data_IF_282619963491
#
_entry.id   IF_282619963491
#
_cell.length_a   1.000
_cell.length_b   1.000
_cell.length_c   1.000
_cell.angle_alpha   90.00
_cell.angle_beta   90.00
_cell.angle_gamma   90.00
#
_symmetry.space_group_name_H-M   'P 1'
#
loop_
_entity.id
_entity.type
_entity.pdbx_description
1 polymer ?
#
# COMPACT_ATOMS: atom_id res chain seq x y z
N UNK A 1 13.85 10.48 18.00
CA UNK A 1 13.63 9.79 16.54
C UNK A 1 13.24 8.50 16.99
N UNK A 2 14.13 8.03 17.51
CA UNK A 2 13.87 6.01 17.57
C UNK A 2 12.73 5.39 18.06
N UNK A 3 11.83 6.09 18.74
CA UNK A 3 10.38 5.37 18.63
C UNK A 3 9.19 5.89 17.42
N UNK A 4 9.64 7.39 16.68
CA UNK A 4 8.69 8.01 15.77
C UNK A 4 9.07 6.48 14.14
N UNK A 5 10.27 5.85 14.27
CA UNK A 5 10.32 5.45 13.27
C UNK A 5 9.15 4.04 12.57
N UNK A 6 8.35 3.45 13.59
CA UNK A 6 7.60 2.51 13.43
C UNK A 6 6.22 3.25 13.03
N UNK A 7 6.67 4.57 12.62
CA UNK A 7 4.87 5.36 11.82
C UNK A 7 5.47 6.00 10.85
N UNK A 8 6.68 6.02 10.20
CA UNK A 8 7.17 6.65 8.94
C UNK A 8 6.65 5.36 7.63
N UNK A 9 6.27 5.88 6.60
CA UNK A 9 5.05 4.62 5.68
C UNK A 9 5.55 6.03 4.41
N UNK A 10 5.38 4.77 3.67
CA UNK A 10 5.27 5.38 1.95
C UNK A 10 3.45 5.62 1.88
N UNK A 11 3.46 6.60 1.34
CA UNK A 11 1.44 6.68 0.59
C UNK A 11 1.82 7.31 0.14
N UNK A 12 0.42 6.84 -0.83
CA UNK A 12 -0.15 7.63 -2.11
C UNK A 12 -1.55 7.41 -1.74
N UNK A 13 -1.76 8.55 -2.50
CA UNK A 13 -3.62 9.01 -3.19
C UNK A 13 -3.80 9.23 -4.31
N UNK A 14 -4.39 8.92 -4.90
CA UNK A 14 -5.22 8.85 -6.23
C UNK A 14 -6.28 9.64 -6.05
N UNK A 15 -6.45 10.63 -7.01
CA UNK A 15 -7.74 11.29 -7.51
C UNK A 15 -8.24 11.24 -8.90
N UNK A 16 -9.04 10.92 -9.47
CA UNK A 16 -9.58 10.82 -10.85
C UNK A 16 -10.06 11.96 -11.49
N UNK A 17 -10.08 13.39 -10.95
CA UNK A 17 -10.16 14.47 -11.37
C UNK A 17 -11.65 14.18 -12.03
N UNK A 18 -12.38 13.98 -11.81
CA UNK A 18 -13.77 13.73 -11.71
C UNK A 18 -13.96 13.50 -13.19
N UNK A 19 -13.15 12.36 -12.87
CA UNK A 19 -13.39 10.89 -14.42
C UNK A 19 -14.56 10.40 -14.13
N UNK A 20 -15.55 10.20 -15.06
CA UNK A 20 -16.23 8.75 -14.97
C UNK A 20 -15.64 7.28 -14.17
N UNK A 21 -14.50 6.94 -15.30
CA UNK A 21 -13.68 6.04 -15.07
C UNK A 21 -13.33 5.92 -13.61
N UNK A 22 -12.86 6.82 -12.78
CA UNK A 22 -12.67 6.66 -11.71
C UNK A 22 -13.63 6.48 -10.57
N UNK A 23 -14.53 7.42 -10.93
CA UNK A 23 -16.15 7.11 -10.16
C UNK A 23 -16.51 5.68 -9.97
N UNK A 24 -16.46 5.37 -11.29
CA UNK A 24 -16.65 4.08 -11.40
C UNK A 24 -15.65 3.05 -11.04
N UNK A 25 -14.49 3.25 -10.88
CA UNK A 25 -13.28 2.11 -9.69
C UNK A 25 -13.79 2.06 -8.59
N UNK A 26 -14.28 3.09 -7.87
CA UNK A 26 -14.69 3.48 -6.58
C UNK A 26 -15.75 2.72 -5.87
N UNK A 27 -17.01 2.73 -7.12
CA UNK A 27 -18.21 2.09 -6.81
C UNK A 27 -17.67 0.50 -7.02
N UNK A 28 -16.73 0.06 -8.00
CA UNK A 28 -16.51 -1.24 -7.19
C UNK A 28 -15.52 -1.68 -6.49
N UNK A 29 -14.85 -1.00 -5.97
CA UNK A 29 -14.38 -1.20 -4.49
C UNK A 29 -15.38 -1.29 -3.73
N UNK A 30 -16.32 -0.21 -3.69
CA UNK A 30 -17.23 -0.27 -2.26
C UNK A 30 -18.40 -1.78 -2.78
N UNK A 31 -18.58 -1.90 -4.05
CA UNK A 31 -19.31 -3.14 -3.94
C UNK A 31 -18.29 -4.79 -3.92
N UNK A 32 -16.87 -4.09 -3.56
CA UNK A 32 -16.19 -5.24 -3.23
C UNK A 32 -16.22 -5.37 -1.82
N UNK A 33 -16.27 -4.26 -0.97
CA UNK A 33 -16.15 -4.20 0.43
C UNK A 33 -17.28 -5.07 0.85
N UNK A 34 -18.77 -4.48 0.48
CA UNK A 34 -19.95 -4.90 0.94
C UNK A 34 -19.94 -6.32 0.70
N UNK A 35 -19.53 -6.94 -0.53
CA UNK A 35 -19.92 -9.02 -0.72
C UNK A 35 -18.85 -9.54 0.44
N UNK A 36 -17.64 -8.82 0.67
CA UNK A 36 -16.70 -9.40 1.85
C UNK A 36 -16.92 -8.73 3.34
N UNK A 37 -17.75 -8.06 3.47
CA UNK A 37 -17.72 -7.67 5.05
C UNK A 37 -19.00 -8.49 5.70
N UNK A 38 -19.76 -9.00 5.31
CA UNK A 38 -20.60 -10.13 5.50
C UNK A 38 -19.56 -11.24 6.22
N UNK A 39 -18.57 -11.86 5.47
CA UNK A 39 -18.33 -12.86 5.49
C UNK A 39 -17.00 -12.89 6.68
N UNK A 40 -17.00 -11.86 7.19
CA UNK A 40 -16.49 -11.85 8.53
C UNK A 40 -16.98 -11.72 9.77
N UNK A 41 -16.37 -11.86 10.86
CA UNK A 41 -16.99 -11.82 12.31
C UNK A 41 -16.76 -9.94 12.51
N UNK A 42 -17.61 -9.84 12.79
CA UNK A 42 -17.51 -8.24 13.80
C UNK A 42 -16.69 -7.74 14.53
N UNK A 43 -16.19 -6.54 13.53
CA UNK A 43 -14.43 -6.22 14.01
C UNK A 43 -13.29 -6.87 13.66
N UNK A 44 -13.55 -7.90 12.55
CA UNK A 44 -12.41 -8.71 12.07
C UNK A 44 -11.96 -8.20 10.55
N UNK A 45 -13.09 -7.34 9.87
CA UNK A 45 -12.74 -6.44 8.72
C UNK A 45 -12.35 -5.28 9.40
N UNK A 46 -11.19 -3.92 8.93
CA UNK A 46 -11.11 -2.83 9.07
C UNK A 46 -12.52 -2.02 8.13
N UNK A 47 -13.22 -1.12 8.16
CA UNK A 47 -14.04 -0.74 7.43
C UNK A 47 -13.29 0.32 6.50
N UNK A 48 -13.76 0.15 5.50
CA UNK A 48 -13.10 0.88 3.76
C UNK A 48 -13.99 2.18 3.87
N UNK A 49 -12.93 3.45 4.40
CA UNK A 49 -13.59 4.85 3.83
C UNK A 49 -13.33 5.05 2.43
N UNK A 50 -13.79 5.46 1.64
CA UNK A 50 -13.06 6.08 0.47
C UNK A 50 -12.52 7.49 1.36
N UNK A 51 -11.58 7.72 1.28
CA UNK A 51 -10.66 9.41 1.52
C UNK A 51 -11.32 10.49 -0.11
N UNK A 52 -11.65 11.41 1.11
CA UNK A 52 -11.73 12.95 0.31
C UNK A 52 -11.04 13.73 -0.17
N UNK A 53 -10.53 14.86 -1.23
CA UNK A 53 -10.08 15.99 -1.13
C UNK A 53 -11.38 17.02 -1.37
N UNK A 54 -11.73 18.02 -0.46
CA UNK A 54 -12.59 18.29 -0.54
C UNK A 54 -13.95 17.54 -0.80
N UNK A 55 -14.62 17.58 -2.08
CA UNK A 55 -15.80 17.56 -2.26
C UNK A 55 -15.57 16.05 -3.21
N UNK A 56 -14.28 15.88 -3.59
CA UNK A 56 -13.97 14.76 -4.60
C UNK A 56 -13.53 13.80 -4.10
N UNK A 57 -13.85 12.15 -4.36
CA UNK A 57 -13.42 10.80 -3.79
C UNK A 57 -11.92 10.83 -4.25
N UNK A 58 -11.28 9.97 -3.23
CA UNK A 58 -9.59 9.86 -3.32
C UNK A 58 -9.57 8.17 -2.91
N UNK A 59 -8.59 7.48 -3.68
CA UNK A 59 -8.08 6.21 -3.28
C UNK A 59 -6.87 6.63 -2.94
N UNK A 60 -7.04 6.23 -1.20
CA UNK A 60 -5.46 5.96 -0.34
C UNK A 60 -4.53 4.46 -0.42
N UNK A 61 -3.59 4.44 -0.44
CA UNK A 61 -2.54 3.50 0.46
C UNK A 61 -1.36 3.61 0.64
N UNK A 62 -1.08 2.86 1.46
CA UNK A 62 -0.08 3.21 1.96
C UNK A 62 0.67 1.76 3.03
N UNK A 63 1.84 1.98 3.10
CA UNK A 63 3.02 0.83 3.48
C UNK A 63 3.95 1.28 4.25
N UNK A 64 4.32 0.58 5.58
CA UNK A 64 5.14 1.52 6.44
C UNK A 64 6.81 0.77 5.74
N UNK A 65 7.85 1.55 5.81
CA UNK A 65 8.68 0.90 5.72
C UNK A 65 9.77 -0.06 6.45
N UNK A 66 9.42 0.27 7.73
CA UNK A 66 9.81 -0.93 9.10
C UNK A 66 8.78 -1.27 9.77
N UNK A 67 8.95 -2.48 10.15
CA UNK A 67 8.68 -3.77 10.87
C UNK A 67 9.50 -3.66 11.99
N UNK A 68 8.54 -3.43 13.41
CA UNK A 68 9.60 -3.77 14.69
C UNK A 68 9.98 -5.25 14.96
N UNK A 69 11.07 -5.59 14.92
CA UNK A 69 11.40 -6.99 15.36
C UNK A 69 11.48 -6.57 16.61
N UNK A 70 10.73 -8.43 17.27
CA UNK A 70 10.29 -8.88 18.23
C UNK A 70 11.13 -10.08 18.40
N UNK A 71 11.49 -10.02 19.85
CA UNK A 71 12.42 -11.44 20.02
C UNK A 71 11.90 -12.79 19.49
N UNK A 72 12.31 -13.54 19.03
CA UNK A 72 12.31 -14.35 18.18
C UNK A 72 11.01 -14.52 17.22
N UNK A 73 10.88 -13.26 16.34
CA UNK A 73 10.49 -13.31 15.02
C UNK A 73 11.29 -13.68 14.02
N UNK A 74 10.62 -14.95 12.73
CA UNK A 74 11.71 -14.93 11.66
C UNK A 74 11.40 -14.15 10.30
N UNK A 75 11.21 -13.25 10.58
CA UNK A 75 11.16 -11.56 10.00
C UNK A 75 12.50 -11.84 9.24
N UNK A 76 12.17 -12.08 7.77
CA UNK A 76 13.19 -11.86 6.83
C UNK A 76 13.46 -10.29 6.11
N UNK A 77 14.77 -9.64 6.96
CA UNK A 77 15.10 -8.51 6.43
C UNK A 77 15.50 -8.02 4.71
N UNK A 78 14.71 -7.68 3.85
CA UNK A 78 15.30 -7.58 2.68
C UNK A 78 15.67 -6.16 2.38
N UNK A 79 16.60 -6.50 1.48
CA UNK A 79 17.15 -4.66 1.26
C UNK A 79 15.97 -3.50 0.83
N UNK A 80 16.26 -2.45 0.74
CA UNK A 80 15.68 -1.69 -0.12
C UNK A 80 15.82 -1.66 -1.62
N UNK A 81 15.24 -1.19 -2.23
CA UNK A 81 15.48 -1.14 -3.85
C UNK A 81 16.42 0.41 -4.31
N UNK A 82 16.92 0.56 -4.96
CA UNK A 82 17.66 1.47 -5.31
C UNK A 82 16.74 2.49 -5.66
N UNK A 83 14.98 2.54 -6.20
CA UNK A 83 14.54 3.56 -6.88
C UNK A 83 13.94 3.58 -5.04
N UNK A 84 13.59 3.13 -4.00
CA UNK A 84 12.87 3.75 -2.39
C UNK A 84 14.18 4.23 -1.94
N UNK A 85 15.43 4.13 -2.16
CA UNK A 85 16.43 4.22 -1.11
C UNK A 85 18.03 4.32 -2.04
N UNK A 86 17.88 5.75 -2.86
CA UNK A 86 19.10 5.40 -3.55
C UNK A 86 20.64 6.23 -2.43
N UNK A 87 20.06 6.34 -1.87
CA UNK A 87 21.11 7.14 -0.38
C UNK A 87 21.59 6.59 0.50
N UNK A 88 20.81 5.44 0.50
CA UNK A 88 20.95 4.34 1.91
C UNK A 88 20.56 5.16 3.24
N UNK A 89 19.80 5.86 3.23
CA UNK A 89 18.81 6.49 4.57
C UNK A 89 18.14 6.18 4.99
N UNK A 90 16.97 5.21 4.07
CA UNK A 90 16.17 4.34 5.13
C UNK A 90 17.03 3.41 5.50
N UNK A 91 17.98 2.95 4.75
CA UNK A 91 18.61 1.58 5.34
C UNK A 91 19.66 2.18 7.11
N UNK A 92 20.11 2.63 6.82
CA UNK A 92 20.58 3.58 7.68
C UNK A 92 20.06 3.99 9.07
N UNK A 93 18.85 4.52 8.45
CA UNK A 93 17.84 4.93 9.71
C UNK A 93 17.28 3.44 10.31
N UNK A 94 17.18 2.18 9.87
CA UNK A 94 16.37 1.27 10.06
C UNK A 94 16.93 0.50 11.38
N UNK A 95 18.39 0.79 11.54
CA UNK A 95 19.25 -0.01 12.83
C UNK A 95 18.67 -1.47 13.41
N UNK A 96 19.08 -1.39 14.40
CA UNK A 96 18.82 -3.27 14.89
C UNK A 96 17.75 -3.34 15.40
N UNK A 97 16.74 -2.57 16.14
CA UNK A 97 15.37 -2.60 16.19
C UNK A 97 14.05 -2.88 15.44
N UNK A 98 14.56 -2.73 13.68
CA UNK A 98 13.94 -2.53 12.78
C UNK A 98 14.17 -3.55 11.43
N UNK A 99 13.37 -3.81 10.80
CA UNK A 99 13.26 -4.74 10.00
C UNK A 99 12.45 -4.53 8.44
N UNK A 100 12.97 -4.52 7.24
CA UNK A 100 12.20 -4.11 5.60
C UNK A 100 12.07 -5.37 5.55
N UNK A 101 10.37 -5.96 5.39
CA UNK A 101 10.16 -7.28 4.84
C UNK A 101 9.23 -7.22 3.97
N UNK A 102 8.79 -7.97 2.74
CA UNK A 102 7.94 -8.28 1.97
C UNK A 102 7.03 -6.97 1.82
N UNK A 103 6.22 -7.27 3.04
CA UNK A 103 5.19 -6.76 3.59
C UNK A 103 4.85 -5.23 3.11
N UNK A 104 6.60 -4.87 3.49
CA UNK A 104 7.00 -3.44 3.54
C UNK A 104 7.34 -3.00 1.88
N UNK A 105 7.31 -3.82 1.19
CA UNK A 105 7.89 -3.19 0.04
C UNK A 105 6.30 -2.84 -0.97
N UNK A 106 6.92 -1.44 -1.92
CA UNK A 106 6.41 -1.42 -2.96
C UNK A 106 6.52 -1.70 -4.30
N UNK A 107 5.33 -2.49 -4.65
CA UNK A 107 5.69 -2.69 -6.06
C UNK A 107 4.70 -1.94 -7.44
N UNK A 108 5.79 -0.92 -8.31
CA UNK A 108 5.31 -0.39 -9.05
C UNK A 108 5.05 -1.37 -10.41
N UNK A 109 3.59 -1.78 -11.07
CA UNK A 109 3.33 -2.59 -11.94
C UNK A 109 2.79 -1.48 -12.96
N UNK A 110 3.18 -1.69 -14.34
CA UNK A 110 2.97 -0.92 -15.41
C UNK A 110 2.07 -2.03 -16.36
N UNK A 111 1.41 -1.79 -17.04
CA UNK A 111 -0.06 -2.58 -17.93
C UNK A 111 0.83 -2.48 -19.23
N UNK A 112 1.02 -3.38 -19.75
CA UNK A 112 1.63 -4.07 -21.03
C UNK A 112 0.70 -4.27 -21.82
N UNK A 113 0.01 -3.88 -22.78
CA UNK A 113 -0.76 -4.10 -23.88
C UNK A 113 0.49 -4.66 -25.27
N UNK A 114 -0.31 -5.93 -25.14
CA UNK A 114 0.49 -7.04 -26.15
C UNK A 114 -0.42 -6.70 -27.76
N UNK A 115 -0.23 -5.88 -28.57
CA UNK A 115 -1.04 -5.54 -29.85
C UNK A 115 -1.07 -6.94 -30.45
N UNK A 116 -0.96 -8.20 -29.91
CA UNK A 116 -1.54 -9.30 -30.72
C UNK A 116 -2.13 -10.62 -29.93
N UNK A 117 -3.46 -10.30 -30.13
CA UNK A 117 -4.24 -11.15 -29.95
C UNK A 117 -5.91 -11.11 -30.98
N UNK A 118 -5.50 -10.47 -32.11
CA UNK A 118 -6.40 -10.73 -33.30
C UNK A 118 -5.54 -11.24 -34.35
N UNK A 119 -5.34 -12.89 -34.41
CA UNK A 119 -5.68 -13.65 -35.90
C UNK A 119 -5.07 -15.30 -35.16
N UNK A 120 -6.49 -15.85 -34.76
CA UNK A 120 -6.57 -17.22 -34.64
C UNK A 120 -8.02 -17.04 -34.32
#
# INVERSE_FOLDING_TARGET
MRRARKYIRQYVRLRGVDTPQFEQAIHSLEAAFLKFCNQFSDGKMEEWKPSSIGMVPSIEADTRYFTKATPGSTLTDIPFSENVDPQGVLAGMKGEDFVHTADNEVVYLERILNEKAEEM
#
